data_IF_664432803326
#
_entry.id   IF_664432803326
#
_cell.length_a   1.000
_cell.length_b   1.000
_cell.length_c   1.000
_cell.angle_alpha   90.00
_cell.angle_beta   90.00
_cell.angle_gamma   90.00
#
_symmetry.space_group_name_H-M   'P 1'
#
loop_
_entity.id
_entity.type
_entity.pdbx_description
1 polymer ?
#
# COMPACT_ATOMS: atom_id res chain seq x y z
N UNK A 1 41.30 7.82 -27.52
CA UNK A 1 40.86 9.17 -26.78
C UNK A 1 39.99 9.45 -26.50
N UNK A 2 39.15 8.86 -26.18
CA UNK A 2 37.38 9.30 -25.58
C UNK A 2 37.17 9.54 -24.12
N UNK A 3 36.86 11.17 -24.01
CA UNK A 3 37.03 11.30 -22.44
C UNK A 3 34.88 10.66 -22.46
N UNK A 4 35.06 10.24 -20.86
CA UNK A 4 34.26 9.80 -20.49
C UNK A 4 33.66 10.95 -19.23
N UNK A 5 32.77 11.97 -19.14
CA UNK A 5 33.00 13.14 -18.05
C UNK A 5 32.16 12.35 -16.99
N UNK A 6 32.57 11.72 -15.74
CA UNK A 6 32.06 11.81 -14.70
C UNK A 6 31.33 12.87 -14.12
N UNK A 7 30.19 12.79 -14.04
CA UNK A 7 29.50 13.53 -13.57
C UNK A 7 29.21 13.56 -11.83
N UNK A 8 30.07 13.62 -10.91
CA UNK A 8 30.24 14.22 -9.24
C UNK A 8 28.57 14.75 -8.85
N UNK A 9 27.67 13.99 -8.69
CA UNK A 9 26.55 14.49 -7.88
C UNK A 9 27.16 14.19 -6.22
N UNK A 10 28.04 15.48 -5.39
CA UNK A 10 28.34 16.05 -4.43
C UNK A 10 26.62 15.39 -3.93
N UNK A 11 26.88 14.31 -2.44
CA UNK A 11 25.60 13.56 -1.39
C UNK A 11 25.79 15.03 -0.68
N UNK A 12 25.22 15.74 -0.45
CA UNK A 12 24.56 16.41 1.11
C UNK A 12 23.88 15.80 1.35
N UNK A 13 24.52 14.86 2.94
CA UNK A 13 24.34 14.39 3.92
C UNK A 13 23.28 16.19 4.63
N UNK A 14 22.33 15.41 4.75
CA UNK A 14 21.71 16.50 5.42
C UNK A 14 21.27 15.61 6.97
N UNK A 15 21.95 15.87 7.78
CA UNK A 15 21.89 15.62 9.34
C UNK A 15 20.84 15.99 10.13
N UNK A 16 19.71 15.66 10.56
CA UNK A 16 18.67 15.96 11.39
C UNK A 16 19.25 15.50 12.26
N UNK A 17 19.41 16.16 13.59
CA UNK A 17 19.24 16.21 15.17
C UNK A 17 18.07 15.82 15.79
N UNK A 18 17.90 15.16 16.67
CA UNK A 18 17.05 14.59 17.32
C UNK A 18 17.10 15.98 18.92
N UNK A 19 15.94 16.48 18.49
CA UNK A 19 15.72 17.34 19.56
C UNK A 19 13.62 16.88 19.71
N UNK A 20 14.18 16.81 21.67
CA UNK A 20 12.98 16.17 21.68
C UNK A 20 12.18 17.64 21.98
N UNK A 21 10.88 17.54 21.13
CA UNK A 21 9.31 18.44 21.23
C UNK A 21 8.73 18.02 21.08
N UNK A 22 7.55 17.76 21.57
CA UNK A 22 6.20 17.36 21.05
C UNK A 22 5.45 18.34 19.91
N UNK A 23 4.57 17.87 19.06
CA UNK A 23 3.46 18.26 18.06
C UNK A 23 4.28 18.63 16.71
N UNK A 24 4.22 17.45 15.84
CA UNK A 24 4.25 17.37 14.75
C UNK A 24 3.42 18.47 14.02
N UNK A 25 3.53 19.17 13.19
CA UNK A 25 2.68 20.19 12.59
C UNK A 25 1.57 19.65 11.45
N UNK A 26 0.48 20.35 11.51
CA UNK A 26 -0.81 19.84 10.59
C UNK A 26 -0.12 19.69 9.11
N UNK A 27 0.77 20.87 9.00
CA UNK A 27 1.05 21.47 7.63
C UNK A 27 2.17 20.30 7.56
N UNK A 28 3.13 19.54 7.86
CA UNK A 28 4.11 18.70 7.79
C UNK A 28 3.29 17.67 7.29
N UNK A 29 2.53 17.30 8.22
CA UNK A 29 1.65 15.50 7.60
C UNK A 29 0.84 16.09 6.23
N UNK A 30 0.26 17.33 5.95
CA UNK A 30 -0.39 17.85 4.79
C UNK A 30 0.32 17.82 3.58
N UNK A 31 1.42 18.15 3.91
CA UNK A 31 2.57 18.31 2.64
C UNK A 31 3.24 16.94 2.24
N UNK A 32 3.58 16.04 3.18
CA UNK A 32 3.36 14.42 3.09
C UNK A 32 2.54 13.33 2.48
N UNK A 33 1.10 13.71 2.78
CA UNK A 33 0.00 13.26 2.37
C UNK A 33 -0.25 13.98 0.47
N UNK A 34 0.42 15.22 0.38
CA UNK A 34 0.41 15.85 -0.90
C UNK A 34 1.44 15.11 -2.02
N UNK A 35 2.81 15.25 -1.44
CA UNK A 35 4.12 14.41 -2.04
C UNK A 35 3.31 13.24 -2.59
N UNK A 36 2.67 12.30 -1.60
CA UNK A 36 2.18 10.94 -1.75
C UNK A 36 1.16 10.65 -2.88
N UNK A 37 0.24 11.41 -2.72
CA UNK A 37 -0.69 11.63 -3.99
C UNK A 37 -0.35 12.31 -5.58
N UNK A 38 1.01 12.86 -5.01
CA UNK A 38 1.38 13.57 -6.62
C UNK A 38 2.60 11.99 -6.73
N UNK A 39 3.03 11.11 -6.15
CA UNK A 39 3.84 10.04 -6.45
C UNK A 39 2.95 9.33 -7.13
N UNK A 40 1.77 8.95 -6.99
CA UNK A 40 0.77 7.48 -7.19
C UNK A 40 0.62 8.35 -8.09
N UNK A 41 0.16 9.73 -8.81
CA UNK A 41 -0.21 10.20 -9.90
C UNK A 41 0.80 9.97 -10.87
N UNK A 42 2.06 10.03 -10.79
CA UNK A 42 3.09 9.63 -11.72
C UNK A 42 3.66 7.83 -12.37
N UNK A 43 2.61 7.29 -11.26
CA UNK A 43 3.17 6.06 -11.90
C UNK A 43 1.42 5.66 -12.59
N UNK A 44 0.13 6.76 -12.41
CA UNK A 44 -1.00 6.29 -13.39
C UNK A 44 -0.56 7.06 -14.73
N UNK A 45 -0.15 7.88 -15.08
CA UNK A 45 0.70 8.64 -16.28
C UNK A 45 1.38 8.12 -17.17
N UNK A 46 2.18 6.71 -16.67
CA UNK A 46 3.15 5.77 -17.54
C UNK A 46 2.81 4.56 -18.33
N UNK A 47 0.90 4.35 -17.90
CA UNK A 47 0.22 2.82 -18.36
C UNK A 47 -1.13 3.66 -19.04
N UNK A 48 -0.63 4.62 -20.26
CA UNK A 48 -1.79 4.35 -20.92
C UNK A 48 -1.22 4.74 -22.87
N UNK A 49 -1.18 3.61 -23.18
CA UNK A 49 -0.98 3.26 -24.66
C UNK A 49 -1.77 1.99 -25.12
N UNK A 50 -3.34 2.25 -24.94
CA UNK A 50 -3.62 1.06 -26.25
C UNK A 50 -4.82 0.86 -26.05
N UNK A 51 -6.34 1.48 -26.20
CA UNK A 51 -7.32 1.36 -26.36
C UNK A 51 -7.91 0.60 -27.48
N UNK A 52 -8.27 -0.77 -27.86
CA UNK A 52 -9.35 -1.55 -28.96
C UNK A 52 -10.59 -1.92 -27.69
N UNK A 53 -11.60 -1.70 -28.06
CA UNK A 53 -12.62 -2.03 -28.53
C UNK A 53 -13.36 -3.15 -28.95
N UNK A 54 -13.92 -4.12 -28.13
CA UNK A 54 -15.38 -4.71 -28.86
C UNK A 54 -16.43 -5.92 -27.57
N UNK A 55 -17.33 -6.14 -28.49
CA UNK A 55 -18.28 -6.47 -27.28
C UNK A 55 -18.19 -7.65 -26.11
N UNK A 56 -19.17 -7.82 -25.49
CA UNK A 56 -19.82 -8.88 -24.76
C UNK A 56 -20.34 -9.88 -25.66
N UNK A 57 -19.36 -11.04 -25.28
CA UNK A 57 -20.42 -12.39 -25.46
C UNK A 57 -19.84 -13.16 -24.70
N UNK A 58 -20.20 -13.70 -23.15
CA UNK A 58 -19.88 -14.49 -22.83
C UNK A 58 -20.38 -15.93 -23.26
N UNK A 59 -18.90 -16.76 -23.35
CA UNK A 59 -19.04 -18.46 -24.02
C UNK A 59 -17.60 -18.46 -23.77
N UNK A 60 -16.82 -19.23 -22.69
CA UNK A 60 -15.65 -19.99 -23.04
C UNK A 60 -15.63 -20.89 -22.40
N UNK A 61 -16.19 -21.89 -23.02
CA UNK A 61 -15.89 -23.26 -22.83
C UNK A 61 -14.64 -23.62 -23.59
N UNK A 62 -12.92 -24.17 -23.09
CA UNK A 62 -12.51 -24.65 -23.71
C UNK A 62 -11.30 -24.63 -22.76
N UNK A 63 -10.83 -26.33 -22.64
CA UNK A 63 -9.87 -26.86 -21.75
C UNK A 63 -8.55 -26.62 -22.64
N UNK A 64 -7.81 -25.83 -22.35
CA UNK A 64 -6.44 -26.08 -22.53
C UNK A 64 -5.59 -26.17 -21.95
N UNK A 65 -3.95 -26.89 -21.69
CA UNK A 65 -3.60 -26.80 -20.78
C UNK A 65 -3.20 -25.36 -20.07
N UNK A 66 -3.33 -24.41 -20.16
CA UNK A 66 -2.70 -23.39 -19.27
C UNK A 66 -2.15 -24.08 -18.30
N UNK A 67 -0.83 -23.18 -19.28
CA UNK A 67 0.20 -23.14 -18.14
C UNK A 67 0.29 -22.39 -17.18
N UNK A 68 -0.07 -22.17 -16.06
CA UNK A 68 -0.95 -21.64 -14.86
C UNK A 68 0.65 -20.67 -14.83
N UNK A 69 0.15 -19.52 -15.33
CA UNK A 69 1.20 -18.41 -15.37
C UNK A 69 1.08 -18.25 -13.63
N UNK A 70 1.55 -19.00 -12.73
CA UNK A 70 1.60 -18.78 -11.41
C UNK A 70 1.84 -17.88 -10.56
N UNK A 71 1.18 -17.26 -9.96
CA UNK A 71 1.01 -15.71 -9.38
C UNK A 71 2.15 -16.00 -8.62
N UNK A 72 3.75 -15.04 -8.58
CA UNK A 72 4.38 -14.88 -7.69
C UNK A 72 4.16 -14.06 -6.79
N UNK A 73 3.30 -14.60 -5.30
CA UNK A 73 2.74 -14.33 -4.80
C UNK A 73 4.32 -13.19 -3.39
N UNK A 74 5.19 -13.87 -3.86
CA UNK A 74 6.59 -12.79 -3.16
C UNK A 74 6.98 -11.77 -3.75
N UNK A 75 6.40 -11.52 -4.95
CA UNK A 75 6.58 -9.97 -5.48
C UNK A 75 5.28 -9.07 -4.96
N UNK A 76 4.43 -9.37 -4.12
CA UNK A 76 3.63 -8.68 -3.60
C UNK A 76 3.96 -8.07 -2.57
N UNK A 77 3.69 -6.85 -1.94
CA UNK A 77 3.56 -6.16 -1.05
C UNK A 77 2.11 -5.71 -0.33
N UNK A 78 1.65 -5.64 0.70
CA UNK A 78 0.22 -5.57 0.97
C UNK A 78 -0.21 -4.69 1.96
N UNK A 79 -1.05 -3.35 2.42
CA UNK A 79 -1.42 -2.59 3.36
C UNK A 79 -3.32 -3.02 3.74
N UNK A 80 -3.72 -3.63 4.85
CA UNK A 80 -5.05 -4.10 4.69
C UNK A 80 -5.45 -3.27 5.96
N UNK A 81 -6.53 -2.34 5.62
CA UNK A 81 -6.99 -1.82 6.77
C UNK A 81 -8.56 -1.62 6.78
N UNK A 82 -9.07 -2.05 7.90
CA UNK A 82 -10.32 -2.31 8.36
C UNK A 82 -10.98 -2.07 9.49
N UNK A 83 -11.54 -0.84 9.41
CA UNK A 83 -12.40 -0.13 10.71
C UNK A 83 -13.74 -0.18 10.85
N UNK A 84 -14.15 -1.59 11.80
CA UNK A 84 -15.83 -1.00 12.42
C UNK A 84 -15.53 -0.22 13.39
N UNK A 85 -14.85 -0.07 14.32
CA UNK A 85 -14.95 0.63 15.98
C UNK A 85 -14.99 1.94 15.34
N UNK A 86 -15.96 2.52 15.26
CA UNK A 86 -16.01 4.18 15.33
C UNK A 86 -16.98 4.94 16.57
N UNK A 87 -16.06 6.15 17.37
CA UNK A 87 -16.99 6.54 18.21
C UNK A 87 -18.47 7.29 17.62
N UNK A 88 -18.69 7.20 16.77
CA UNK A 88 -19.60 7.47 16.23
C UNK A 88 -20.22 7.03 14.71
N UNK A 89 -21.14 6.06 14.58
CA UNK A 89 -21.71 5.58 13.42
C UNK A 89 -20.62 4.12 13.18
N UNK A 90 -20.68 3.38 14.09
CA UNK A 90 -19.69 1.85 13.90
C UNK A 90 -20.41 1.31 12.66
N UNK A 91 -19.64 0.59 12.53
CA UNK A 91 -19.33 0.08 11.25
C UNK A 91 -19.80 -1.50 11.70
N UNK A 92 -20.25 -2.50 10.74
CA UNK A 92 -19.86 -4.04 11.01
C UNK A 92 -19.44 -4.55 9.55
N UNK A 93 -18.34 -5.39 9.19
CA UNK A 93 -18.27 -6.15 8.58
C UNK A 93 -16.38 -5.93 7.70
N UNK A 94 -16.22 -4.63 8.01
CA UNK A 94 -15.01 -3.60 7.61
C UNK A 94 -13.31 -4.51 7.63
N UNK A 95 -14.04 -5.29 9.36
CA UNK A 95 -12.68 -6.04 9.88
C UNK A 95 -12.68 -7.41 9.03
N UNK A 96 -13.96 -7.99 8.69
CA UNK A 96 -14.36 -9.60 8.10
C UNK A 96 -13.94 -9.45 6.74
N UNK A 97 -13.92 -8.05 5.86
CA UNK A 97 -13.88 -7.27 4.69
C UNK A 97 -11.96 -7.93 4.27
N UNK A 98 -11.15 -7.30 5.54
CA UNK A 98 -9.95 -7.39 5.51
C UNK A 98 -9.33 -8.45 5.89
N UNK A 99 -10.19 -9.37 6.24
CA UNK A 99 -9.63 -10.85 7.08
C UNK A 99 -10.02 -11.52 5.59
N UNK A 100 -11.03 -11.37 5.13
CA UNK A 100 -11.28 -12.13 3.85
C UNK A 100 -10.27 -11.69 2.64
N UNK A 101 -9.46 -10.35 2.55
CA UNK A 101 -8.38 -9.79 1.64
C UNK A 101 -7.40 -10.91 1.98
N UNK A 102 -6.95 -10.89 3.44
CA UNK A 102 -5.71 -11.31 4.11
C UNK A 102 -5.45 -12.90 3.61
N UNK A 103 -6.08 -13.74 4.25
CA UNK A 103 -6.70 -14.74 3.33
C UNK A 103 -6.44 -15.05 1.98
N UNK A 104 -7.53 -14.07 0.82
CA UNK A 104 -7.12 -14.42 -0.17
C UNK A 104 -5.75 -14.44 -0.48
N UNK A 105 -5.25 -13.10 -0.25
CA UNK A 105 -3.63 -13.16 -0.71
C UNK A 105 -2.84 -14.20 -0.13
N UNK A 106 -3.04 -14.54 1.09
CA UNK A 106 -2.22 -15.58 1.34
C UNK A 106 -2.06 -17.05 0.84
N UNK A 107 -3.70 -17.26 1.07
CA UNK A 107 -3.88 -18.62 0.24
C UNK A 107 -4.45 -18.87 -0.99
N UNK A 108 -4.50 -17.99 -1.81
CA UNK A 108 -4.95 -18.07 -3.07
C UNK A 108 -3.70 -17.35 -3.73
N UNK A 109 -3.25 -16.18 -3.85
CA UNK A 109 -1.97 -15.55 -4.13
C UNK A 109 -0.53 -16.16 -3.49
N UNK A 110 -0.71 -16.87 -2.42
CA UNK A 110 0.51 -17.08 -1.58
C UNK A 110 1.96 -15.69 -1.44
N UNK A 111 1.36 -14.64 -0.94
CA UNK A 111 1.91 -13.54 -0.52
C UNK A 111 2.25 -14.17 0.71
N UNK A 112 3.37 -13.92 1.37
CA UNK A 112 4.23 -14.10 2.50
C UNK A 112 3.57 -13.35 3.35
N UNK A 113 3.09 -13.53 4.85
CA UNK A 113 2.83 -12.66 5.58
C UNK A 113 3.27 -11.71 6.06
N UNK A 114 4.65 -11.88 6.42
CA UNK A 114 5.77 -10.61 6.49
C UNK A 114 5.84 -9.77 5.41
N UNK A 115 5.03 -9.41 4.34
CA UNK A 115 5.08 -8.81 3.18
C UNK A 115 3.27 -7.74 3.38
N UNK A 116 2.61 -8.24 4.37
CA UNK A 116 1.01 -7.51 4.83
C UNK A 116 1.03 -7.27 6.06
N UNK A 117 1.00 -5.83 5.74
CA UNK A 117 0.89 -5.00 6.65
C UNK A 117 -0.90 -5.01 7.19
N UNK A 118 -0.98 -5.29 8.43
CA UNK A 118 -2.74 -5.34 8.77
C UNK A 118 -3.21 -4.51 9.84
N UNK A 119 -4.44 -3.93 9.78
CA UNK A 119 -4.66 -2.69 10.45
C UNK A 119 -6.13 -3.01 10.92
N UNK A 120 -6.58 -3.79 12.13
CA UNK A 120 -8.10 -3.39 12.42
C UNK A 120 -8.22 -3.03 13.71
N UNK A 121 -9.40 -1.72 12.92
CA UNK A 121 -10.19 -1.16 14.43
C UNK A 121 -11.01 -1.79 14.86
N UNK A 122 -10.72 -2.69 15.67
CA UNK A 122 -12.23 -3.51 16.49
C UNK A 122 -11.87 -3.50 17.91
N UNK A 123 -12.95 -3.93 18.99
CA UNK A 123 -12.90 -4.02 20.12
C UNK A 123 -11.58 -4.56 21.13
N UNK A 124 -10.85 -5.37 20.08
CA UNK A 124 -9.96 -6.07 20.46
C UNK A 124 -8.29 -5.51 20.01
N UNK A 125 -8.55 -4.73 19.05
CA UNK A 125 -7.43 -3.35 18.61
C UNK A 125 -7.78 -2.16 18.99
N UNK A 126 -8.12 -1.99 20.26
CA UNK A 126 -8.05 -0.47 20.33
C UNK A 126 -7.02 0.59 21.07
N UNK A 127 -6.26 -0.83 21.83
CA UNK A 127 -5.06 0.10 22.79
C UNK A 127 -4.17 1.28 21.34
N UNK A 128 -3.34 2.56 21.57
CA UNK A 128 -2.74 2.50 20.91
C UNK A 128 -1.29 2.25 20.90
N UNK A 129 -0.83 1.42 21.61
CA UNK A 129 0.11 0.50 21.93
C UNK A 129 0.04 -0.53 21.26
N UNK A 130 -0.72 -1.13 20.50
CA UNK A 130 -1.32 -2.49 19.41
C UNK A 130 -0.61 -1.99 18.37
N UNK A 131 0.55 -2.86 17.72
CA UNK A 131 0.55 -2.29 16.59
C UNK A 131 -0.23 -2.52 15.26
N UNK A 132 -1.46 -3.25 15.45
CA UNK A 132 -2.74 -3.77 14.66
C UNK A 132 -3.73 -2.28 14.66
N UNK A 133 -3.49 -1.49 16.01
CA UNK A 133 -4.55 -0.42 15.93
C UNK A 133 -4.52 0.66 14.75
N UNK A 134 -5.42 0.62 13.91
CA UNK A 134 -5.53 1.89 12.92
C UNK A 134 -5.41 2.99 13.31
N UNK A 135 -4.35 3.55 13.75
CA UNK A 135 -4.14 5.11 14.22
C UNK A 135 -3.78 5.76 12.89
N UNK A 136 -4.04 7.53 12.62
CA UNK A 136 -3.75 7.84 11.54
C UNK A 136 -2.09 7.72 11.47
N UNK A 137 -1.44 8.59 12.49
CA UNK A 137 -0.09 7.84 12.34
C UNK A 137 0.65 6.11 11.70
N UNK A 138 0.11 5.55 12.29
CA UNK A 138 0.49 3.92 11.85
C UNK A 138 0.18 3.72 10.38
N UNK A 139 -0.90 4.22 10.17
CA UNK A 139 -1.26 4.25 8.81
C UNK A 139 -0.63 4.86 7.95
N UNK A 140 -0.02 6.16 8.33
CA UNK A 140 0.66 6.82 7.28
C UNK A 140 1.95 6.68 7.49
N UNK A 141 2.88 5.95 8.71
CA UNK A 141 4.02 5.67 8.60
C UNK A 141 4.14 4.07 8.09
N UNK A 142 3.35 3.76 7.72
CA UNK A 142 3.19 2.25 7.54
C UNK A 142 3.19 2.38 5.70
N UNK A 143 2.53 3.54 4.92
CA UNK A 143 2.88 4.02 3.63
C UNK A 143 3.67 4.41 3.21
N UNK A 144 4.40 5.30 4.05
CA UNK A 144 5.91 5.92 3.85
C UNK A 144 6.81 4.69 3.82
N UNK A 145 6.50 3.89 5.00
CA UNK A 145 7.84 2.68 4.82
C UNK A 145 7.10 1.71 3.41
N UNK A 146 6.22 1.58 2.73
CA UNK A 146 6.59 1.27 1.97
C UNK A 146 7.08 1.69 0.44
N UNK A 147 7.42 3.02 0.50
CA UNK A 147 7.84 4.09 -0.38
C UNK A 147 9.47 3.64 -0.23
N UNK A 148 9.88 3.78 0.38
CA UNK A 148 10.81 3.65 1.50
C UNK A 148 11.61 1.77 1.28
N UNK A 149 11.02 0.92 0.79
CA UNK A 149 11.26 -0.21 1.20
C UNK A 149 12.42 -0.51 0.48
N UNK A 150 13.45 -1.17 0.49
CA UNK A 150 14.43 -1.49 -0.33
C UNK A 150 14.14 -2.67 -1.31
N UNK A 151 13.24 -3.50 -0.21
CA UNK A 151 12.38 -5.11 -0.87
C UNK A 151 11.20 -4.95 -2.02
N UNK A 152 11.09 -3.83 -1.92
CA UNK A 152 10.23 -4.01 -3.29
C UNK A 152 10.75 -3.31 -4.36
N UNK A 153 10.92 -4.08 -5.49
CA UNK A 153 12.02 -3.45 -6.70
C UNK A 153 10.54 -3.33 -7.86
N UNK A 154 11.48 -2.76 -8.58
CA UNK A 154 10.46 -2.57 -10.13
C UNK A 154 9.95 -4.01 -10.69
N UNK A 155 8.45 -3.68 -10.81
CA UNK A 155 7.73 -4.99 -11.34
C UNK A 155 6.80 -5.18 -10.07
N UNK A 156 7.16 -4.72 -8.75
CA UNK A 156 6.64 -5.93 -7.92
C UNK A 156 5.28 -4.93 -7.84
N UNK A 157 4.28 -5.93 -7.01
CA UNK A 157 3.10 -5.41 -7.26
C UNK A 157 2.70 -4.81 -5.59
N UNK A 158 2.00 -3.42 -5.54
CA UNK A 158 1.47 -3.02 -4.14
C UNK A 158 0.18 -3.07 -4.28
N UNK A 159 -0.51 -3.44 -2.88
CA UNK A 159 -1.69 -3.38 -2.49
C UNK A 159 -2.26 -2.97 -1.64
N UNK A 160 -2.92 -1.64 -2.13
CA UNK A 160 -3.52 -1.28 -0.68
C UNK A 160 -5.14 -1.29 -0.36
N UNK A 161 -5.78 -1.88 0.64
CA UNK A 161 -6.96 -2.34 1.04
C UNK A 161 -7.65 -1.65 2.14
N UNK A 162 -8.71 -0.65 1.95
CA UNK A 162 -9.55 0.00 2.71
C UNK A 162 -10.81 -0.71 2.88
N UNK A 163 -11.45 -1.17 4.11
CA UNK A 163 -12.49 -0.56 4.42
C UNK A 163 -12.60 -0.35 5.79
N UNK A 164 -13.94 0.70 5.75
CA UNK A 164 -14.13 1.78 6.69
C UNK A 164 -15.16 3.29 5.76
N UNK A 165 -15.08 4.01 6.96
CA UNK A 165 -15.94 5.55 6.73
C UNK A 165 -15.06 5.92 5.26
N UNK A 166 -15.60 6.59 4.98
CA UNK A 166 -15.94 7.95 3.68
C UNK A 166 -16.20 9.24 3.78
N UNK A 167 -15.29 10.13 3.83
CA UNK A 167 -15.92 11.87 3.79
C UNK A 167 -15.55 12.38 2.46
N UNK A 168 -16.17 13.32 2.21
CA UNK A 168 -15.74 14.01 0.89
C UNK A 168 -15.25 15.12 1.69
#
# INVERSE_FOLDING_TARGET
MRHVLSRNRSLRSVTVSVGDDAISSKSELDNEISLLAESFGRLRLQDSDTQDSLPAILEVHLSLPVSQCRVDGSRFDAVLIGIDEYASYPLQGCVSDVRSMEKYLVESLGVPRDRIQLFLGSREHMSPGDPMYPSRAHIIDTLLSIIHNPEIIYGDSIIIFYAGHGSR
#
